data_IF_141304867735
#
_entry.id   IF_141304867735
#
_cell.length_a   1.000
_cell.length_b   1.000
_cell.length_c   1.000
_cell.angle_alpha   90.00
_cell.angle_beta   90.00
_cell.angle_gamma   90.00
#
_symmetry.space_group_name_H-M   'P 1'
#
loop_
_entity.id
_entity.type
_entity.pdbx_description
1 polymer ?
#
# COMPACT_ATOMS: atom_id res chain seq x y z
N UNK A 1 -1.11 -19.45 -30.92
CA UNK A 1 -2.10 -18.41 -30.79
C UNK A 1 -1.94 -17.58 -29.71
N UNK A 2 -1.59 -16.59 -29.38
CA UNK A 2 -1.61 -15.50 -28.38
C UNK A 2 -2.82 -15.52 -27.26
N UNK A 3 -2.48 -15.70 -26.30
CA UNK A 3 -3.56 -15.02 -24.90
C UNK A 3 -3.56 -13.79 -24.74
N UNK A 4 -4.39 -13.29 -25.14
CA UNK A 4 -4.22 -11.58 -24.97
C UNK A 4 -4.96 -11.59 -23.36
N UNK A 5 -3.71 -11.55 -22.27
CA UNK A 5 -3.93 -10.66 -21.29
C UNK A 5 -4.58 -9.95 -20.95
N UNK A 6 -6.35 -9.75 -21.28
CA UNK A 6 -6.42 -8.39 -20.83
C UNK A 6 -6.79 -7.72 -19.40
N UNK A 7 -6.48 -6.44 -18.67
CA UNK A 7 -6.49 -6.30 -17.65
C UNK A 7 -8.26 -6.15 -17.04
N UNK A 8 -8.10 -6.47 -16.41
CA UNK A 8 -9.12 -6.68 -15.50
C UNK A 8 -9.47 -5.40 -15.13
N UNK A 9 -9.99 -4.69 -15.58
CA UNK A 9 -10.72 -3.28 -14.81
C UNK A 9 -11.28 -3.14 -13.44
N UNK A 10 -9.91 -3.12 -12.71
CA UNK A 10 -10.10 -2.90 -10.88
C UNK A 10 -11.61 -1.83 -10.45
N UNK A 11 -12.19 -2.94 -9.66
CA UNK A 11 -13.76 -2.21 -9.24
C UNK A 11 -13.13 -1.76 -7.86
N UNK A 12 -13.12 -0.35 -7.42
CA UNK A 12 -12.76 0.25 -6.05
C UNK A 12 -14.20 0.55 -5.32
N UNK A 13 -14.65 -0.60 -3.98
CA UNK A 13 -15.67 0.13 -3.45
C UNK A 13 -15.53 1.06 -2.15
N UNK A 14 -16.15 1.84 -1.25
CA UNK A 14 -15.99 2.75 -0.66
C UNK A 14 -15.63 2.18 0.65
N UNK A 15 -15.70 0.51 0.76
CA UNK A 15 -15.36 -0.22 2.08
C UNK A 15 -13.98 -0.05 2.29
N UNK A 16 -13.59 0.27 3.41
CA UNK A 16 -12.11 0.12 4.23
C UNK A 16 -11.79 -1.40 4.60
N UNK A 17 -10.70 -1.76 3.61
CA UNK A 17 -10.14 -2.96 4.35
C UNK A 17 -8.70 -3.38 5.27
N UNK A 18 -8.30 -2.29 4.98
CA UNK A 18 -6.97 -2.33 6.18
C UNK A 18 -7.01 -0.56 6.28
N UNK A 19 -6.65 -0.51 7.32
CA UNK A 19 -6.45 0.71 8.21
C UNK A 19 -5.46 0.77 8.52
N UNK A 20 -4.45 1.92 8.51
CA UNK A 20 -2.81 2.15 9.37
C UNK A 20 -3.19 3.94 9.83
N UNK A 21 -2.82 3.58 10.86
CA UNK A 21 -2.75 5.44 11.54
C UNK A 21 -1.76 5.77 13.02
N UNK A 22 -1.01 6.46 12.25
CA UNK A 22 0.36 6.50 13.06
C UNK A 22 1.41 5.74 13.34
N UNK A 23 1.68 4.79 12.29
CA UNK A 23 2.30 3.63 12.29
C UNK A 23 3.92 4.93 12.54
N UNK A 24 4.78 3.53 13.70
CA UNK A 24 5.44 4.35 13.80
C UNK A 24 6.70 2.74 14.17
N UNK A 25 7.62 2.66 13.58
CA UNK A 25 8.77 1.61 13.03
C UNK A 25 9.97 2.10 13.55
N UNK A 26 10.57 1.27 14.13
CA UNK A 26 11.78 1.41 14.72
C UNK A 26 13.25 0.23 14.37
N UNK A 27 14.32 0.02 14.20
CA UNK A 27 14.89 -0.84 14.29
C UNK A 27 16.37 0.43 15.23
N UNK A 28 16.24 -0.65 16.70
CA UNK A 28 16.85 -0.27 17.63
C UNK A 28 16.78 1.45 17.57
N UNK A 29 18.63 2.04 17.74
CA UNK A 29 17.35 3.84 17.48
C UNK A 29 17.08 4.51 16.34
N UNK A 30 17.45 3.59 15.49
CA UNK A 30 16.77 4.31 14.03
C UNK A 30 14.91 4.30 13.73
N UNK A 31 14.66 5.08 13.68
CA UNK A 31 13.15 5.57 13.37
C UNK A 31 13.03 5.27 11.56
N UNK A 32 12.50 4.62 11.15
CA UNK A 32 12.30 4.49 9.51
C UNK A 32 11.32 4.59 9.32
N UNK A 33 9.60 4.04 9.53
CA UNK A 33 8.44 4.99 9.51
C UNK A 33 8.29 5.92 10.60
N UNK A 34 7.75 6.87 9.80
CA UNK A 34 7.63 8.16 11.34
C UNK A 34 6.11 8.52 10.81
N UNK A 35 4.93 8.07 12.04
CA UNK A 35 3.80 8.49 11.87
C UNK A 35 3.41 8.12 10.56
N UNK A 36 2.98 7.31 9.87
CA UNK A 36 2.25 6.73 8.75
C UNK A 36 1.29 6.12 8.65
N UNK A 37 0.62 7.11 8.30
CA UNK A 37 -1.06 6.60 7.61
C UNK A 37 -0.88 6.05 6.28
N UNK A 38 -2.06 4.48 6.08
CA UNK A 38 -2.33 4.01 4.96
C UNK A 38 -3.95 3.46 5.61
N UNK A 39 -4.81 3.88 4.45
CA UNK A 39 -6.32 3.36 4.20
C UNK A 39 -6.57 2.93 2.85
N UNK A 40 -6.52 1.67 2.73
CA UNK A 40 -7.13 0.34 1.83
C UNK A 40 -8.46 -0.19 1.56
N UNK A 41 -8.88 0.56 0.05
CA UNK A 41 -10.36 -0.18 -0.15
C UNK A 41 -10.54 -0.93 -0.32
N UNK A 42 -11.23 -1.66 -0.64
CA UNK A 42 -11.69 -3.35 -1.34
C UNK A 42 -11.71 -2.93 -2.65
N UNK A 43 -10.92 -3.78 -3.04
CA UNK A 43 -10.75 -3.93 -4.48
C UNK A 43 -9.51 -2.98 -5.01
N UNK A 44 -8.95 -2.71 -4.26
CA UNK A 44 -8.08 -1.40 -4.36
C UNK A 44 -6.83 -1.95 -4.73
N UNK A 45 -5.83 -1.59 -5.39
CA UNK A 45 -3.99 -2.21 -5.49
C UNK A 45 -3.52 -0.86 -5.46
N UNK A 46 -3.00 -0.35 -4.44
CA UNK A 46 -2.07 0.35 -3.70
C UNK A 46 -0.32 -0.47 -4.51
N UNK A 47 0.49 0.54 -4.94
CA UNK A 47 2.09 0.22 -5.24
C UNK A 47 2.64 1.56 -4.40
N UNK A 48 3.30 1.39 -3.40
CA UNK A 48 4.43 1.84 -2.59
C UNK A 48 6.14 2.12 -3.27
N UNK A 49 5.95 3.53 -3.63
CA UNK A 49 7.38 3.33 -3.92
C UNK A 49 8.38 4.21 -3.67
N UNK A 50 9.61 4.35 -3.77
CA UNK A 50 10.38 5.36 -2.94
C UNK A 50 12.16 4.52 -3.50
N UNK A 51 13.11 5.42 -2.88
CA UNK A 51 14.42 5.37 -2.81
C UNK A 51 14.99 3.54 -2.18
N UNK A 52 16.24 3.58 -2.54
CA UNK A 52 16.68 2.25 -1.19
C UNK A 52 16.58 2.83 0.26
N UNK A 53 15.91 1.68 0.75
CA UNK A 53 15.87 2.28 2.38
C UNK A 53 14.57 3.78 2.75
N UNK A 54 13.79 3.55 2.20
CA UNK A 54 12.82 4.69 2.32
C UNK A 54 12.09 4.13 3.17
N UNK A 55 11.87 2.92 4.14
CA UNK A 55 10.75 2.00 4.90
C UNK A 55 10.98 0.90 5.18
#
# INVERSE_FOLDING_TARGET
MSGANTPKKMTVSDKVMIEMTGVNKWFDDFHVLKDIGLKVNEGERIVIAGPSGSG
#
